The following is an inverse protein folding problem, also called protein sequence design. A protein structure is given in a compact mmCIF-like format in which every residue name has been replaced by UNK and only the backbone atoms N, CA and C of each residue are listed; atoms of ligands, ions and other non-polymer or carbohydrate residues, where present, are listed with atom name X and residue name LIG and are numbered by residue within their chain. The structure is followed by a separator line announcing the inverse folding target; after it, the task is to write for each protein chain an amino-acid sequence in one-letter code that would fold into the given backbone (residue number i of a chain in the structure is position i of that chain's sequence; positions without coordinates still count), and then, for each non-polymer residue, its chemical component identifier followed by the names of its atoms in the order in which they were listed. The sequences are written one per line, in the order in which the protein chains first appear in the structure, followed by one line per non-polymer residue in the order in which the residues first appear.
data_IF_488494585785
#
_entry.id   IF_488494585785
#
_cell.length_a   1.000
_cell.length_b   1.000
_cell.length_c   1.000
_cell.angle_alpha   90.00
_cell.angle_beta   90.00
_cell.angle_gamma   90.00
#
_symmetry.space_group_name_H-M   'P 1'
#
loop_
_entity.id
_entity.type
_entity.pdbx_description
1 polymer ?
#
# COMPACT_ATOMS: atom_id res chain seq x y z
N UNK A 1 9.98 12.07 14.12
CA UNK A 1 10.72 11.53 13.38
C UNK A 1 9.80 11.25 11.99
N UNK A 2 10.36 10.76 10.77
CA UNK A 2 9.55 10.70 9.95
C UNK A 2 9.54 8.87 9.76
N UNK A 3 10.32 8.17 10.59
CA UNK A 3 10.18 6.75 10.19
C UNK A 3 9.77 6.41 11.61
N UNK A 4 8.84 6.81 12.25
CA UNK A 4 8.46 7.02 13.52
C UNK A 4 7.37 5.52 13.58
N UNK A 5 7.39 4.14 13.80
CA UNK A 5 6.70 3.59 13.78
C UNK A 5 7.31 2.37 12.61
N UNK A 6 8.53 2.58 11.69
CA UNK A 6 9.39 1.54 10.72
C UNK A 6 10.36 0.56 11.84
N UNK A 7 10.29 -0.23 12.07
CA UNK A 7 11.51 -1.05 12.38
C UNK A 7 12.42 -1.86 11.46
N UNK A 8 13.35 -2.08 11.45
CA UNK A 8 14.35 -2.85 10.47
C UNK A 8 14.61 -2.33 9.12
N UNK A 9 14.96 -3.24 8.43
CA UNK A 9 14.98 -3.19 6.79
C UNK A 9 16.40 -2.36 6.38
N UNK A 10 16.03 -2.39 5.09
CA UNK A 10 17.41 -1.43 4.08
C UNK A 10 16.48 -0.54 3.27
N UNK A 11 16.83 0.88 3.52
CA UNK A 11 16.51 2.21 3.07
C UNK A 11 17.18 2.46 1.95
N UNK A 12 16.76 2.58 0.97
CA UNK A 12 17.18 3.31 -0.66
C UNK A 12 16.25 4.70 -0.96
N UNK A 13 16.75 5.88 -0.73
CA UNK A 13 16.44 6.95 -1.35
C UNK A 13 17.14 7.53 -2.40
N UNK A 14 16.50 8.47 -3.34
CA UNK A 14 17.12 9.17 -4.07
C UNK A 14 16.26 10.25 -4.76
N UNK A 15 16.39 11.34 -4.93
CA UNK A 15 15.71 12.54 -5.10
C UNK A 15 16.42 13.12 -6.25
N UNK A 16 15.57 13.87 -7.33
CA UNK A 16 15.93 14.62 -8.44
C UNK A 16 15.17 16.02 -7.58
N UNK A 17 16.03 16.95 -7.79
CA UNK A 17 15.81 18.32 -6.92
C UNK A 17 15.57 18.91 -8.21
N UNK A 18 14.63 20.57 -8.90
CA UNK A 18 14.66 21.51 -9.23
C UNK A 18 14.88 22.59 -8.50
N UNK A 19 14.32 23.93 -9.08
CA UNK A 19 14.35 25.12 -8.77
C UNK A 19 12.93 25.47 -7.87
N UNK A 20 11.79 24.77 -8.19
CA UNK A 20 10.61 24.81 -7.49
C UNK A 20 9.78 23.16 -7.59
N UNK A 21 10.16 22.16 -7.45
CA UNK A 21 9.71 20.95 -7.59
C UNK A 21 11.14 20.40 -7.06
N UNK A 22 10.53 18.83 -6.24
CA UNK A 22 11.75 17.72 -6.44
C UNK A 22 10.58 16.05 -6.57
N UNK A 23 11.24 15.18 -7.53
CA UNK A 23 10.84 13.84 -7.40
C UNK A 23 12.07 13.19 -6.89
N UNK A 24 11.13 12.33 -6.40
CA UNK A 24 12.05 11.00 -5.15
C UNK A 24 11.15 10.06 -5.29
N UNK A 25 11.90 9.32 -4.85
CA UNK A 25 12.00 7.55 -5.28
C UNK A 25 12.50 7.10 -3.80
N UNK A 26 11.59 6.28 -3.17
CA UNK A 26 11.93 5.72 -2.19
C UNK A 26 11.76 4.54 -1.57
N UNK A 27 12.57 3.26 -1.28
CA UNK A 27 12.47 2.39 -1.03
C UNK A 27 12.73 1.28 0.09
N UNK A 28 11.76 0.59 0.76
CA UNK A 28 12.66 0.25 2.09
C UNK A 28 12.27 -1.25 1.87
N UNK A 29 13.49 -1.97 2.34
CA UNK A 29 12.90 -4.01 2.72
C UNK A 29 13.69 -4.02 3.85
N UNK A 30 12.54 -5.39 4.21
CA UNK A 30 12.60 -6.27 4.92
C UNK A 30 12.15 -5.81 6.30
N UNK A 31 11.55 -4.90 6.32
CA UNK A 31 10.68 -4.31 7.49
C UNK A 31 9.62 -4.03 8.56
N UNK A 32 9.05 -3.96 9.54
CA UNK A 32 8.18 -4.14 9.81
C UNK A 32 7.59 -2.42 10.48
N UNK A 33 6.16 -2.35 10.15
CA UNK A 33 5.28 -1.18 10.78
C UNK A 33 4.76 -1.84 12.03
N UNK A 34 4.94 -0.84 13.22
CA UNK A 34 4.80 -1.07 14.58
C UNK A 34 3.65 0.49 15.13
N UNK A 35 2.73 0.38 15.50
CA UNK A 35 2.29 1.06 16.14
C UNK A 35 1.80 2.71 15.20
N UNK A 36 1.25 2.03 14.52
CA UNK A 36 0.50 2.40 12.99
C UNK A 36 -0.54 3.00 13.33
N UNK A 37 -1.49 4.11 13.90
CA UNK A 37 -3.00 3.87 14.32
C UNK A 37 -3.73 3.99 13.07
N UNK A 38 -3.14 4.80 11.88
CA UNK A 38 -4.00 4.79 10.84
C UNK A 38 -4.12 3.54 10.33
N UNK A 39 -3.17 2.35 10.35
CA UNK A 39 -3.38 1.10 9.81
C UNK A 39 -4.24 0.26 10.26
N UNK A 40 -3.91 0.12 12.02
CA UNK A 40 -4.70 -0.43 12.50
C UNK A 40 -6.45 -0.07 12.84
N UNK A 41 -6.78 1.52 12.65
CA UNK A 41 -7.76 1.58 12.04
C UNK A 41 -8.38 1.20 10.93
N UNK A 42 -7.67 1.28 9.74
CA UNK A 42 -7.73 0.73 8.80
C UNK A 42 -8.39 -0.49 8.50
N UNK A 43 -7.40 -1.36 9.05
CA UNK A 43 -7.62 -3.03 9.69
C UNK A 43 -8.99 -3.00 10.35
N UNK A 44 -9.17 -3.02 11.70
CA UNK A 44 -10.30 -3.33 12.05
C UNK A 44 -11.81 -2.03 11.34
N UNK A 45 -11.82 -1.90 11.06
CA UNK A 45 -12.47 -0.82 9.52
C UNK A 45 -13.75 -2.23 9.08
N UNK A 46 -11.97 -2.57 8.09
CA UNK A 46 -11.98 -3.54 7.12
C UNK A 46 -12.18 -5.28 7.60
N UNK A 47 -12.49 -5.34 8.81
CA UNK A 47 -12.90 -6.64 9.45
C UNK A 47 -12.04 -7.48 9.25
N UNK A 48 -10.47 -7.21 9.89
CA UNK A 48 -9.42 -7.86 9.78
C UNK A 48 -8.70 -7.68 11.16
N UNK A 49 -9.81 -7.55 12.14
CA UNK A 49 -8.75 -7.61 13.47
C UNK A 49 -8.01 -8.50 13.99
N UNK A 50 -7.41 -9.22 13.32
CA UNK A 50 -6.33 -10.00 13.95
C UNK A 50 -5.08 -9.53 12.98
N UNK A 51 -4.93 -8.72 12.32
CA UNK A 51 -4.08 -8.21 11.28
C UNK A 51 -4.02 -6.94 12.02
N UNK A 52 -4.95 -6.41 12.59
CA UNK A 52 -5.34 -4.93 13.29
C UNK A 52 -4.37 -5.31 14.80
N UNK A 53 -4.62 -6.63 15.33
CA UNK A 53 -4.07 -6.80 17.00
C UNK A 53 -2.70 -6.91 16.40
N UNK A 54 -1.96 -7.78 15.00
CA UNK A 54 -0.77 -7.69 14.98
C UNK A 54 0.22 -6.47 14.53
N UNK A 55 -0.69 -5.32 14.35
CA UNK A 55 -0.43 -3.96 13.72
C UNK A 55 0.31 -3.36 15.27
N UNK A 56 -0.91 -3.50 16.26
CA UNK A 56 -0.55 -3.02 17.12
C UNK A 56 0.17 -3.23 18.48
N UNK A 57 0.78 -4.60 18.24
CA UNK A 57 1.37 -5.38 18.87
C UNK A 57 2.92 -5.30 18.33
N UNK A 58 3.51 -6.87 17.84
CA UNK A 58 4.65 -7.15 17.37
C UNK A 58 4.42 -6.63 16.14
N UNK A 59 4.05 -6.12 15.29
CA UNK A 59 3.77 -5.33 13.97
C UNK A 59 4.03 -6.00 12.44
N UNK A 60 3.46 -5.30 11.86
CA UNK A 60 3.07 -6.24 10.57
C UNK A 60 4.72 -5.73 9.91
N UNK A 61 5.28 -7.76 9.20
CA UNK A 61 6.28 -7.46 8.08
C UNK A 61 6.15 -6.78 6.86
N UNK A 62 6.68 -6.45 5.96
CA UNK A 62 6.57 -6.32 4.52
C UNK A 62 7.86 -6.59 3.98
N UNK A 63 8.00 -7.15 2.70
CA UNK A 63 8.82 -7.29 2.41
C UNK A 63 9.58 -6.24 1.60
N UNK A 64 8.91 -5.52 0.85
CA UNK A 64 9.41 -4.18 -0.05
C UNK A 64 8.18 -3.11 0.48
N UNK A 65 8.43 -2.08 0.54
CA UNK A 65 8.22 -0.62 0.22
C UNK A 65 8.46 0.38 -0.87
N UNK A 66 7.78 0.88 -1.91
CA UNK A 66 8.14 1.75 -3.41
C UNK A 66 7.35 2.57 -2.73
N UNK A 67 7.80 4.18 -2.82
CA UNK A 67 7.28 5.18 -3.14
C UNK A 67 7.47 6.36 -3.80
N UNK A 68 7.23 6.51 -5.12
CA UNK A 68 7.20 7.47 -6.03
C UNK A 68 6.09 8.60 -5.52
N UNK A 69 7.31 9.88 -5.48
CA UNK A 69 6.47 11.03 -4.90
C UNK A 69 7.43 12.66 -5.60
N UNK A 70 6.36 13.49 -5.56
CA UNK A 70 6.76 14.87 -6.18
C UNK A 70 6.48 15.80 -5.32
N UNK A 71 7.05 16.90 -4.87
CA UNK A 71 6.80 17.90 -4.04
C UNK A 71 7.21 19.30 -5.11
N UNK A 72 6.17 19.82 -4.38
CA UNK A 72 6.17 21.48 -4.94
C UNK A 72 6.00 22.58 -3.88
N UNK A 73 6.06 23.66 -3.97
CA UNK A 73 5.38 24.90 -3.52
C UNK A 73 4.72 24.44 -2.58
N UNK A 74 3.10 23.88 -3.34
CA UNK A 74 1.87 23.40 -2.77
C UNK A 74 1.29 22.44 -1.95
N UNK A 75 2.04 21.27 -2.69
CA UNK A 75 1.91 20.17 -1.91
C UNK A 75 3.27 19.31 -1.94
N UNK A 76 2.83 18.33 -0.90
CA UNK A 76 3.40 16.43 -1.41
C UNK A 76 2.84 15.52 -2.21
N UNK A 77 2.82 15.25 -3.23
CA UNK A 77 2.02 14.27 -4.10
C UNK A 77 2.57 12.69 -4.00
N UNK A 78 2.24 12.32 -3.66
CA UNK A 78 2.62 10.56 -3.30
C UNK A 78 1.89 10.16 -4.67
N UNK A 79 2.20 9.71 -5.89
CA UNK A 79 1.98 9.39 -7.07
C UNK A 79 1.93 7.83 -6.94
N UNK A 80 2.58 6.91 -6.17
CA UNK A 80 2.62 5.81 -5.82
C UNK A 80 2.85 5.26 -4.40
N UNK A 81 2.50 4.81 -3.83
CA UNK A 81 2.92 4.11 -2.66
C UNK A 81 2.51 2.38 -2.99
N UNK A 82 3.72 1.82 -3.06
CA UNK A 82 3.11 0.16 -2.84
C UNK A 82 3.94 -0.59 -2.02
N UNK A 83 3.39 -1.95 -1.23
CA UNK A 83 4.23 -2.17 -0.57
C UNK A 83 3.23 -3.90 -0.11
N UNK A 84 4.48 -4.82 -0.07
CA UNK A 84 4.16 -6.30 -0.21
C UNK A 84 4.83 -6.46 1.42
N UNK A 85 3.50 -7.14 1.67
CA UNK A 85 4.27 -8.03 2.59
C UNK A 85 3.65 -9.64 3.59
N UNK A 86 4.24 -10.35 3.87
CA UNK A 86 3.65 -12.14 3.87
C UNK A 86 2.05 -12.13 4.51
N UNK A 87 1.67 -11.18 5.37
CA UNK A 87 0.23 -10.86 5.55
C UNK A 87 -0.19 -9.72 4.83
N UNK A 88 -0.41 -9.07 3.89
CA UNK A 88 -1.13 -8.11 3.47
C UNK A 88 -0.16 -7.21 2.44
N UNK A 89 -0.80 -7.06 1.28
CA UNK A 89 -0.61 -5.86 0.20
C UNK A 89 -1.65 -4.55 0.21
N UNK A 90 -0.50 -3.50 0.30
CA UNK A 90 -1.25 -2.23 0.04
C UNK A 90 -0.66 -1.27 -1.71
N UNK A 91 -1.74 -0.82 -2.50
CA UNK A 91 -1.77 0.09 -3.76
C UNK A 91 -2.20 1.62 -2.79
N UNK A 92 -1.37 2.07 -2.70
CA UNK A 92 -2.16 3.62 -2.70
C UNK A 92 -1.56 4.84 -3.19
N UNK A 93 -2.23 6.35 -3.48
CA UNK A 93 -2.06 7.14 -4.10
C UNK A 93 -2.79 8.71 -3.25
N UNK A 94 -2.07 9.81 -3.43
CA UNK A 94 -2.60 10.75 -2.79
C UNK A 94 -2.31 11.83 -2.83
N UNK A 95 -2.40 12.78 -1.86
CA UNK A 95 -1.60 14.11 -1.46
C UNK A 95 -1.15 14.40 -0.09
N UNK A 96 -0.58 15.13 0.22
CA UNK A 96 -0.93 16.22 1.69
C UNK A 96 -0.28 17.67 0.69
N UNK A 97 -1.24 18.51 1.38
CA UNK A 97 -1.07 20.00 0.98
C UNK A 97 -0.24 20.93 2.29
N UNK A 98 0.23 22.12 2.08
CA UNK A 98 1.24 23.00 2.94
C UNK A 98 0.45 23.13 4.40
N UNK A 99 -1.14 22.71 4.24
CA UNK A 99 -2.31 23.10 5.31
C UNK A 99 -2.15 22.26 6.18
N UNK A 100 -1.47 20.50 5.40
CA UNK A 100 -1.34 19.38 6.00
C UNK A 100 -2.64 18.70 6.22
N UNK A 101 -3.87 19.23 5.03
CA UNK A 101 -4.56 18.80 4.15
C UNK A 101 -4.35 17.26 3.44
N UNK A 102 -4.46 16.36 3.75
CA UNK A 102 -4.47 15.03 3.50
C UNK A 102 -5.35 13.94 2.87
N UNK A 103 -4.90 13.60 1.72
CA UNK A 103 -6.00 13.20 0.81
C UNK A 103 -5.34 11.75 0.63
N UNK A 104 -5.86 10.55 0.80
CA UNK A 104 -5.13 9.22 0.66
C UNK A 104 -6.07 8.49 -0.01
N UNK A 105 -6.10 7.48 -1.35
CA UNK A 105 -6.88 6.45 -1.63
C UNK A 105 -6.07 5.18 -1.65
N UNK A 106 -6.74 3.86 -1.97
CA UNK A 106 -5.96 2.94 -2.50
C UNK A 106 -7.00 1.55 -2.34
N UNK A 107 -5.79 0.71 -2.28
CA UNK A 107 -6.61 -0.91 -2.03
C UNK A 107 -4.72 -1.82 -1.24
N UNK A 108 -6.24 -2.43 -0.32
CA UNK A 108 -5.78 -3.50 0.77
C UNK A 108 -6.05 -4.95 0.45
N UNK A 109 -5.16 -5.65 -0.02
CA UNK A 109 -5.32 -6.95 -0.03
C UNK A 109 -4.44 -7.93 0.76
N UNK A 110 -5.75 -8.33 1.90
CA UNK A 110 -4.94 -9.98 2.24
C UNK A 110 -4.58 -11.02 2.03
N UNK A 111 -3.08 -11.25 2.17
CA UNK A 111 -2.35 -12.14 1.58
C UNK A 111 -2.77 -13.65 0.57
N UNK A 112 -4.15 -14.27 2.06
CA UNK A 112 -4.97 -15.31 1.65
C UNK A 112 -5.53 -15.40 0.20
N UNK A 113 -6.07 -13.74 -0.39
CA UNK A 113 -6.79 -13.58 -1.54
C UNK A 113 -5.69 -13.28 -2.35
N UNK A 114 -4.48 -12.56 -2.29
CA UNK A 114 -3.69 -12.83 -3.71
C UNK A 114 -3.26 -14.50 -3.63
N UNK A 115 -2.71 -15.33 -3.15
CA UNK A 115 -2.88 -16.56 -3.30
C UNK A 115 -4.01 -17.43 -3.58
N UNK A 116 -5.19 -17.21 -3.79
CA UNK A 116 -6.59 -17.66 -4.20
C UNK A 116 -6.51 -16.78 -5.73
N UNK A 117 -5.81 -16.11 -5.75
CA UNK A 117 -5.78 -15.51 -7.29
C UNK A 117 -4.99 -15.73 -7.90
N UNK A 118 -3.38 -15.77 -7.55
CA UNK A 118 -2.61 -16.75 -8.57
C UNK A 118 -2.42 -17.89 -8.75
N UNK A 119 -3.18 -18.75 -7.53
CA UNK A 119 -3.92 -20.19 -8.41
C UNK A 119 -4.74 -19.98 -9.64
N UNK A 120 -5.26 -19.45 -9.71
CA UNK A 120 -5.94 -19.06 -10.73
C UNK A 120 -5.60 -18.26 -12.24
N UNK A 121 -4.13 -18.18 -12.31
CA UNK A 121 -3.53 -17.21 -13.38
C UNK A 121 -2.90 -18.60 -13.85
N UNK A 122 -3.61 -18.83 -15.41
CA UNK A 122 -2.36 -19.99 -16.17
C UNK A 122 -1.07 -19.64 -16.44
N UNK A 123 -0.07 -20.48 -16.12
CA UNK A 123 1.35 -19.76 -16.44
C UNK A 123 1.84 -19.90 -17.53
N UNK A 124 1.36 -19.13 -18.61
CA UNK A 124 1.43 -18.99 -19.82
C UNK A 124 1.46 -17.03 -20.46
N UNK A 125 2.87 -16.74 -20.85
CA UNK A 125 3.15 -16.02 -21.06
C UNK A 125 2.31 -14.34 -21.62
N UNK A 126 1.02 -14.43 -21.12
CA UNK A 126 -0.37 -13.27 -21.28
C UNK A 126 -0.48 -12.99 -20.53
N UNK A 127 -0.68 -11.70 -19.70
CA UNK A 127 -1.60 -11.95 -18.51
C UNK A 127 -3.38 -11.71 -18.77
N UNK A 128 -4.04 -13.01 -19.02
CA UNK A 128 -5.34 -13.24 -18.89
C UNK A 128 -5.52 -12.94 -17.88
N UNK A 129 -6.37 -11.94 -17.48
CA UNK A 129 -7.19 -11.87 -16.02
C UNK A 129 -8.52 -12.78 -15.81
N UNK A 130 -8.50 -13.94 -15.29
CA UNK A 130 -9.54 -14.79 -15.47
C UNK A 130 -10.77 -14.08 -15.29
N UNK A 131 -11.86 -14.21 -16.29
CA UNK A 131 -13.74 -13.53 -16.24
C UNK A 131 -13.88 -14.05 -15.06
N UNK A 132 -13.93 -15.14 -14.53
CA UNK A 132 -13.90 -15.41 -13.06
C UNK A 132 -13.62 -15.18 -11.19
N UNK A 133 -12.03 -14.12 -11.83
CA UNK A 133 -11.30 -13.79 -10.41
C UNK A 133 -12.21 -12.48 -9.90
N UNK A 134 -13.53 -12.76 -10.68
CA UNK A 134 -14.33 -11.44 -9.69
C UNK A 134 -15.46 -12.18 -8.65
N UNK A 135 -15.31 -13.55 -8.62
CA UNK A 135 -16.09 -13.86 -7.27
C UNK A 135 -15.71 -14.08 -6.63
N UNK A 136 -16.09 -13.25 -5.22
CA UNK A 136 -15.72 -12.94 -4.33
C UNK A 136 -14.83 -11.99 -3.54
N UNK A 137 -15.07 -11.78 -2.11
CA UNK A 137 -13.80 -10.37 -1.84
C UNK A 137 -12.65 -10.52 -1.93
N UNK A 138 -11.98 -9.54 -2.86
CA UNK A 138 -10.51 -9.37 -3.36
C UNK A 138 -9.65 -9.03 -2.18
N UNK A 139 -10.41 -7.88 -1.79
CA UNK A 139 -9.53 -6.64 -0.67
C UNK A 139 -10.52 -5.69 -0.79
N UNK A 140 -9.80 -4.55 -0.46
CA UNK A 140 -10.57 -3.38 0.41
C UNK A 140 -10.06 -2.32 -0.05
N UNK A 141 -11.11 -1.33 -0.94
CA UNK A 141 -10.44 0.22 -1.48
C UNK A 141 -10.67 0.78 -0.41
N UNK A 142 -10.39 1.97 0.38
CA UNK A 142 -10.03 3.04 0.87
C UNK A 142 -9.87 4.32 0.82
N UNK A 143 -10.05 5.15 1.36
CA UNK A 143 -10.15 6.70 1.43
C UNK A 143 -10.21 7.26 2.42
N UNK A 144 -8.90 8.14 2.79
CA UNK A 144 -8.50 8.69 4.02
C UNK A 144 -8.57 10.09 3.66
N UNK A 145 -9.28 11.24 4.24
CA UNK A 145 -9.34 12.73 4.22
C UNK A 145 -9.21 13.19 5.42
N UNK A 146 -8.79 14.35 5.19
CA UNK A 146 -8.84 15.30 6.68
C UNK A 146 -7.48 16.48 7.04
N UNK A 147 -7.37 17.09 7.65
CA UNK A 147 -6.26 18.43 8.79
C UNK A 147 -6.09 17.29 9.20
N UNK A 148 -4.76 17.50 9.80
CA UNK A 148 -4.02 16.37 10.87
C UNK A 148 -4.93 16.20 12.07
N UNK A 149 -4.94 15.34 12.67
CA UNK A 149 -5.77 14.73 13.91
C UNK A 149 -7.31 14.42 13.38
N UNK A 150 -7.62 14.74 12.15
CA UNK A 150 -8.76 14.55 11.96
C UNK A 150 -9.29 14.32 10.27
N UNK A 151 -7.97 13.21 10.24
CA UNK A 151 -8.23 12.23 8.85
C UNK A 151 -9.73 11.32 9.17
N UNK A 152 -10.73 11.51 8.08
CA UNK A 152 -11.88 10.69 8.24
C UNK A 152 -11.42 9.36 7.43
N UNK A 153 -11.71 7.91 7.87
CA UNK A 153 -11.72 6.85 6.89
C UNK A 153 -12.76 6.30 6.31
N UNK A 154 -13.21 6.06 5.16
CA UNK A 154 -13.98 5.16 4.27
C UNK A 154 -13.18 4.12 3.97
N UNK A 155 -13.82 2.74 3.94
CA UNK A 155 -13.69 1.47 3.19
C UNK A 155 -14.73 1.04 2.50
N UNK A 156 -14.77 0.22 1.22
CA UNK A 156 -15.50 -0.41 0.36
C UNK A 156 -14.59 -1.72 0.08
N UNK A 157 -15.07 -2.92 -0.02
CA UNK A 157 -15.14 -4.25 -0.52
C UNK A 157 -15.35 -4.17 -1.81
N UNK A 158 -14.16 -4.99 -2.34
CA UNK A 158 -14.00 -4.80 -3.55
C UNK A 158 -13.72 -6.45 -4.44
N UNK A 159 -14.29 -6.80 -5.41
CA UNK A 159 -14.42 -7.88 -6.25
C UNK A 159 -13.32 -8.03 -6.88
N UNK A 160 -12.57 -7.08 -7.45
CA UNK A 160 -11.77 -7.30 -8.83
C UNK A 160 -10.97 -5.93 -8.39
N UNK A 161 -9.39 -6.65 -8.54
CA UNK A 161 -8.36 -5.90 -8.35
C UNK A 161 -7.56 -4.55 -9.62
N UNK A 162 -7.14 -3.38 -9.62
CA UNK A 162 -6.68 -3.08 -10.61
C UNK A 162 -5.57 -3.64 -11.35
N UNK A 163 -5.56 -3.69 -13.00
CA UNK A 163 -4.97 -4.71 -13.90
C UNK A 163 -3.64 -3.78 -13.22
N UNK A 164 -3.02 -2.37 -12.70
CA UNK A 164 -1.90 -2.72 -12.29
C UNK A 164 -1.21 -3.45 -11.13
N UNK A 165 -2.24 -3.40 -10.24
CA UNK A 165 -1.86 -4.21 -8.53
C UNK A 165 -1.55 -5.49 -8.86
N UNK A 166 -2.49 -6.36 -9.90
CA UNK A 166 -2.33 -7.57 -10.39
C UNK A 166 -0.91 -7.49 -11.09
N UNK A 167 -0.45 -6.52 -12.01
CA UNK A 167 0.83 -6.38 -12.41
C UNK A 167 2.14 -6.31 -11.32
N UNK A 168 1.69 -5.71 -10.66
CA UNK A 168 2.82 -6.03 -9.88
C UNK A 168 3.14 -6.57 -8.93
N UNK A 169 1.75 -7.54 -8.39
CA UNK A 169 2.05 -8.95 -7.81
C UNK A 169 2.35 -9.69 -8.39
N UNK A 170 2.02 -9.82 -9.66
CA UNK A 170 2.77 -11.18 -10.15
C UNK A 170 4.64 -10.65 -10.77
N UNK A 171 4.90 -9.13 -10.85
CA UNK A 171 6.40 -8.72 -11.07
C UNK A 171 6.95 -9.35 -9.72
N UNK A 172 6.98 -8.98 -8.73
CA UNK A 172 7.31 -9.70 -7.41
C UNK A 172 7.21 -11.21 -7.12
N UNK A 173 6.25 -11.95 -7.99
CA UNK A 173 6.53 -13.11 -7.64
C UNK A 173 7.50 -14.23 -8.50
N UNK A 174 7.99 -13.30 -9.39
CA UNK A 174 8.07 -13.58 -10.40
C UNK A 174 9.96 -13.54 -9.79
N UNK A 175 10.22 -12.85 -9.40
CA UNK A 175 11.50 -12.00 -8.88
C UNK A 175 12.17 -12.60 -7.29
N UNK A 176 11.60 -13.71 -6.88
CA UNK A 176 11.55 -14.48 -5.91
C UNK A 176 11.37 -16.14 -5.94
N UNK A 177 11.67 -16.28 -7.51
CA UNK A 177 11.99 -17.55 -7.84
C UNK A 177 13.46 -17.27 -8.56
#
# INVERSE_FOLDING_TARGET
SFFKGLSGGKLLFSSVIEETSSSSKLKIEDFKVINAPGMVKLLSLADLGGLADLAEGEGLSFDILEINMEKNNEMLKLNEIYAVGPSISVLMEGYKDNNGLTSLRGTLVPAKNINKFLSKIPVIGEIIIPKDAGEGLFGISFKMKGPPGKIKTTINPIRTLTPRFIQKIIDKNKSSK
#
